data_IF_538351739327
#
_entry.id   IF_538351739327
#
_cell.length_a   1.000
_cell.length_b   1.000
_cell.length_c   1.000
_cell.angle_alpha   90.00
_cell.angle_beta   90.00
_cell.angle_gamma   90.00
#
_symmetry.space_group_name_H-M   'P 1'
#
loop_
_entity.id
_entity.type
_entity.pdbx_description
1 polymer ?
#
# COMPACT_ATOMS: atom_id res chain seq x y z
N UNK A 1 -27.79 11.89 -10.37
CA UNK A 1 -28.15 11.31 -8.94
C UNK A 1 -27.06 11.95 -8.01
N UNK A 2 -27.76 12.22 -6.82
CA UNK A 2 -26.78 12.79 -5.77
C UNK A 2 -27.03 11.75 -4.54
N UNK A 3 -25.96 12.01 -3.92
CA UNK A 3 -26.02 10.59 -2.85
C UNK A 3 -26.42 11.10 -1.83
N UNK A 4 -27.57 10.39 -1.03
CA UNK A 4 -28.82 10.45 -0.20
C UNK A 4 -28.16 9.41 1.12
N UNK A 5 -28.02 9.92 2.36
CA UNK A 5 -27.94 9.47 3.92
C UNK A 5 -28.86 8.79 3.87
N UNK A 6 -28.68 7.11 3.73
CA UNK A 6 -30.15 6.00 4.18
C UNK A 6 -30.75 6.34 5.46
N UNK A 7 -29.97 7.26 6.61
CA UNK A 7 -30.86 7.21 7.78
C UNK A 7 -31.29 8.74 8.14
N UNK A 8 -31.21 9.80 7.50
CA UNK A 8 -32.11 11.26 7.38
C UNK A 8 -32.15 11.77 6.40
N UNK A 9 -32.05 11.11 4.86
CA UNK A 9 -32.34 11.57 3.90
C UNK A 9 -32.02 12.86 3.20
N UNK A 10 -30.58 13.55 4.32
CA UNK A 10 -29.52 14.46 3.87
C UNK A 10 -28.55 14.09 2.80
N UNK A 11 -27.93 15.59 2.10
CA UNK A 11 -27.17 15.13 1.09
C UNK A 11 -25.75 15.24 1.43
N UNK A 12 -25.59 15.86 2.02
CA UNK A 12 -24.37 16.50 3.10
C UNK A 12 -23.26 15.66 3.69
N UNK A 13 -21.97 14.64 2.76
CA UNK A 13 -21.39 14.51 3.54
C UNK A 13 -19.78 14.56 4.00
N UNK A 14 -19.27 14.25 5.20
CA UNK A 14 -17.65 14.49 5.26
C UNK A 14 -16.96 13.35 5.33
N UNK A 15 -16.01 13.58 5.86
CA UNK A 15 -14.50 12.54 5.60
C UNK A 15 -14.00 12.92 7.62
N UNK A 16 -14.51 12.22 8.54
CA UNK A 16 -13.56 12.49 9.42
C UNK A 16 -12.35 11.23 10.54
N UNK A 17 -11.76 11.89 11.04
CA UNK A 17 -10.59 11.09 11.26
C UNK A 17 -11.16 10.34 12.55
N UNK A 18 -11.24 8.86 13.05
CA UNK A 18 -11.86 8.01 13.81
C UNK A 18 -10.97 7.02 13.95
N UNK A 19 -11.00 6.48 15.55
CA UNK A 19 -10.05 5.76 16.03
C UNK A 19 -11.14 4.90 16.79
N UNK A 20 -11.96 4.01 15.85
CA UNK A 20 -12.03 2.70 16.67
C UNK A 20 -11.87 1.84 17.81
N UNK A 21 -12.23 1.72 18.93
CA UNK A 21 -12.22 0.70 20.18
C UNK A 21 -11.32 -0.87 19.44
N UNK A 22 -10.41 -0.80 20.05
CA UNK A 22 -9.33 -1.78 20.08
C UNK A 22 -8.19 -1.97 18.40
N UNK A 23 -8.83 -0.42 17.97
CA UNK A 23 -7.71 -1.00 16.62
C UNK A 23 -6.70 0.41 16.65
N UNK A 24 -5.41 -0.19 16.53
CA UNK A 24 -4.10 0.62 16.70
C UNK A 24 -4.39 1.32 15.66
N UNK A 25 -5.00 1.94 14.65
CA UNK A 25 -4.81 2.25 13.75
C UNK A 25 -6.10 3.47 13.54
N UNK A 26 -5.47 5.10 12.96
CA UNK A 26 -6.65 5.60 12.41
C UNK A 26 -6.81 5.25 11.34
N UNK A 27 -8.75 5.51 11.12
CA UNK A 27 -9.41 5.18 10.27
C UNK A 27 -10.08 6.69 9.43
N UNK A 28 -10.65 6.78 8.12
CA UNK A 28 -11.43 7.56 7.66
C UNK A 28 -12.63 7.64 7.23
N UNK A 29 -13.78 7.89 8.19
CA UNK A 29 -15.34 7.62 8.28
C UNK A 29 -15.81 8.76 7.38
N UNK A 30 -16.49 8.31 5.97
CA UNK A 30 -17.30 8.84 5.05
C UNK A 30 -18.67 9.01 5.90
N UNK A 31 -19.81 10.01 6.41
CA UNK A 31 -20.53 10.25 7.64
C UNK A 31 -21.41 11.21 6.57
N UNK A 32 -22.54 10.80 6.91
CA UNK A 32 -23.26 12.12 7.01
C UNK A 32 -23.55 13.21 8.19
N UNK A 33 -22.97 14.41 7.59
CA UNK A 33 -22.61 15.92 8.55
C UNK A 33 -23.61 16.00 9.11
N UNK A 34 -24.95 15.80 9.04
CA UNK A 34 -26.15 15.77 10.09
C UNK A 34 -26.30 15.17 10.74
N UNK A 35 -26.70 13.67 10.16
CA UNK A 35 -26.82 12.82 11.64
C UNK A 35 -25.63 11.93 12.30
N UNK A 36 -24.77 11.97 11.58
CA UNK A 36 -23.50 10.74 12.38
C UNK A 36 -23.15 9.99 11.53
N UNK A 37 -24.29 9.48 10.97
CA UNK A 37 -24.33 8.07 10.23
C UNK A 37 -23.41 7.95 8.64
N UNK A 38 -22.53 6.77 9.90
CA UNK A 38 -21.45 6.53 8.47
C UNK A 38 -22.04 5.92 7.93
N UNK A 39 -21.53 5.92 6.63
CA UNK A 39 -22.02 5.24 5.31
C UNK A 39 -20.44 4.83 4.56
N UNK A 40 -19.51 4.61 5.11
CA UNK A 40 -17.95 4.27 4.66
C UNK A 40 -16.86 4.48 5.11
N UNK A 41 -15.97 3.34 5.11
CA UNK A 41 -14.55 3.40 6.06
C UNK A 41 -13.70 3.10 5.02
N UNK A 42 -12.60 4.44 5.00
CA UNK A 42 -11.79 4.07 4.75
C UNK A 42 -9.72 4.04 4.90
N UNK A 43 -8.90 3.90 4.49
CA UNK A 43 -8.05 3.91 5.40
C UNK A 43 -7.39 5.61 5.37
N UNK A 44 -6.65 5.73 6.92
CA UNK A 44 -6.23 7.24 6.99
C UNK A 44 -4.77 7.44 6.37
N UNK A 45 -3.92 6.22 5.63
CA UNK A 45 -2.75 6.25 5.68
C UNK A 45 -2.18 6.12 4.20
N UNK A 46 -3.02 5.84 3.26
CA UNK A 46 -2.59 5.68 1.41
C UNK A 46 -1.98 4.18 1.66
N UNK A 47 -2.72 3.24 2.68
CA UNK A 47 -2.07 1.86 2.71
C UNK A 47 -1.80 0.91 1.58
N UNK A 48 -3.35 1.86 0.50
CA UNK A 48 -2.75 1.15 -0.71
C UNK A 48 -1.47 1.44 -1.79
N UNK A 49 -1.32 2.48 -1.41
CA UNK A 49 -0.33 3.30 -2.15
C UNK A 49 1.18 2.64 -1.82
N UNK A 50 1.06 2.82 -0.19
CA UNK A 50 2.17 2.07 0.38
C UNK A 50 2.64 0.63 0.30
N UNK A 51 1.41 -0.21 0.18
CA UNK A 51 1.95 -1.92 -0.59
C UNK A 51 2.15 -1.41 -1.40
N UNK A 52 1.94 -0.80 -2.61
CA UNK A 52 2.25 -0.60 -4.12
C UNK A 52 3.92 -0.38 -4.67
N UNK A 53 4.26 0.49 -4.02
CA UNK A 53 5.38 1.20 -3.48
C UNK A 53 6.42 0.05 -2.97
N UNK A 54 6.07 -0.77 -1.85
CA UNK A 54 6.88 -1.71 -0.95
C UNK A 54 6.52 -2.72 -2.50
N UNK A 55 6.16 -3.18 -3.11
CA UNK A 55 5.85 -4.33 -4.32
C UNK A 55 6.66 -3.56 -5.46
N UNK A 56 7.03 -2.50 -5.77
CA UNK A 56 7.78 -1.86 -6.50
C UNK A 56 9.30 -2.37 -6.41
N UNK A 57 10.07 -1.97 -4.97
CA UNK A 57 11.18 -1.94 -4.84
C UNK A 57 11.17 -3.56 -4.21
N UNK A 58 10.48 -4.36 -4.03
CA UNK A 58 10.86 -5.94 -3.67
C UNK A 58 11.66 -6.21 -5.20
N UNK A 59 10.35 -6.06 -6.42
CA UNK A 59 11.26 -6.39 -7.52
C UNK A 59 12.43 -6.15 -8.03
N UNK A 60 12.31 -4.27 -7.69
CA UNK A 60 13.84 -3.87 -8.11
C UNK A 60 15.05 -4.78 -7.47
N UNK A 61 14.85 -4.89 -6.01
CA UNK A 61 15.74 -5.47 -5.33
C UNK A 61 16.05 -6.81 -5.99
N UNK A 62 14.98 -7.69 -6.06
CA UNK A 62 14.85 -9.32 -7.06
C UNK A 62 15.80 -9.09 -8.13
N UNK A 63 15.47 -7.52 -9.04
CA UNK A 63 16.72 -7.82 -10.64
C UNK A 63 17.81 -7.29 -9.96
N UNK A 64 18.25 -6.64 -9.27
CA UNK A 64 19.35 -6.52 -8.54
C UNK A 64 20.83 -7.36 -8.18
N UNK A 65 19.53 -8.50 -7.30
CA UNK A 65 20.35 -9.60 -6.94
C UNK A 65 20.60 -10.77 -8.22
N UNK A 66 19.28 -10.81 -9.32
CA UNK A 66 19.43 -11.20 -10.45
C UNK A 66 20.70 -10.99 -10.83
N UNK A 67 20.79 -10.37 -11.80
CA UNK A 67 22.56 -9.33 -12.26
C UNK A 67 23.41 -9.53 -11.37
N UNK A 68 23.69 -9.22 -10.09
CA UNK A 68 24.55 -10.12 -9.09
C UNK A 68 25.04 -11.20 -9.46
N UNK A 69 24.13 -11.94 -9.25
CA UNK A 69 24.59 -13.92 -9.02
C UNK A 69 24.79 -13.87 -10.64
N UNK A 70 24.65 -13.11 -11.37
CA UNK A 70 25.17 -13.72 -13.07
C UNK A 70 26.52 -13.27 -13.19
N UNK A 71 26.72 -11.92 -12.33
CA UNK A 71 28.01 -11.67 -12.54
C UNK A 71 29.22 -12.31 -11.83
N UNK A 72 28.41 -12.73 -10.62
CA UNK A 72 28.96 -13.46 -9.77
C UNK A 72 29.84 -15.08 -10.68
N UNK A 73 28.89 -15.36 -11.59
CA UNK A 73 29.18 -16.75 -12.15
C UNK A 73 30.14 -16.39 -12.96
N UNK A 74 29.95 -15.15 -13.67
CA UNK A 74 31.07 -14.86 -15.04
C UNK A 74 32.15 -14.92 -13.84
N UNK A 75 32.40 -13.96 -13.00
CA UNK A 75 33.88 -14.04 -12.63
C UNK A 75 34.37 -15.30 -11.89
N UNK A 76 33.27 -16.80 -11.30
CA UNK A 76 33.76 -17.56 -11.11
C UNK A 76 34.16 -18.32 -12.29
N UNK A 77 33.95 -17.96 -13.56
CA UNK A 77 33.92 -19.06 -14.79
C UNK A 77 35.45 -18.47 -15.10
N UNK A 78 35.76 -17.23 -15.32
CA UNK A 78 36.89 -16.25 -15.94
C UNK A 78 38.11 -16.94 -15.06
N UNK A 79 37.84 -17.02 -13.61
CA UNK A 79 39.05 -17.85 -12.32
C UNK A 79 39.54 -19.00 -12.64
N UNK A 80 38.69 -19.73 -13.04
CA UNK A 80 38.76 -21.20 -13.54
C UNK A 80 39.43 -21.70 -14.62
N UNK A 81 39.43 -20.39 -15.46
CA UNK A 81 39.98 -20.39 -16.78
C UNK A 81 41.26 -20.58 -16.78
N UNK A 82 41.68 -19.45 -15.67
CA UNK A 82 42.71 -18.66 -15.28
C UNK A 82 43.35 -19.74 -14.53
N UNK A 83 42.67 -20.73 -13.35
CA UNK A 83 43.56 -21.71 -13.19
C UNK A 83 44.00 -23.29 -14.10
N UNK A 84 43.50 -22.86 -15.03
CA UNK A 84 43.71 -24.52 -16.16
C UNK A 84 44.66 -24.14 -17.00
N UNK A 85 45.29 -22.79 -16.95
CA UNK A 85 46.70 -22.40 -17.66
C UNK A 85 47.91 -22.63 -17.03
#
# INVERSE_FOLDING_TARGET
MTSTCPRCGRHDFEVVVNEPKNLAAKLLFVQCSFCGAVIGVTDNNNMGLKVAVMEKEIRRLGDQIGILNTNFSNLVRQMSNLLRK
#
